data_IF_423984962026
#
_entry.id   IF_423984962026
#
_cell.length_a   1.000
_cell.length_b   1.000
_cell.length_c   1.000
_cell.angle_alpha   90.00
_cell.angle_beta   90.00
_cell.angle_gamma   90.00
#
_symmetry.space_group_name_H-M   'P 1'
#
loop_
_entity.id
_entity.type
_entity.pdbx_description
1 polymer ?
#
# COMPACT_ATOMS: atom_id res chain seq x y z
N UNK A 1 -22.61 0.21 -20.70
CA UNK A 1 -22.24 0.32 -18.68
C UNK A 1 -21.18 1.45 -18.93
N UNK A 2 -21.13 2.22 -17.85
CA UNK A 2 -20.38 3.18 -17.52
C UNK A 2 -19.28 2.12 -16.28
N UNK A 3 -18.17 1.51 -16.51
CA UNK A 3 -16.93 0.87 -15.88
C UNK A 3 -16.98 1.93 -14.11
N UNK A 4 -17.80 1.08 -13.39
CA UNK A 4 -17.43 2.05 -12.08
C UNK A 4 -16.11 1.36 -11.29
N UNK A 5 -15.44 2.71 -11.47
CA UNK A 5 -13.97 2.81 -10.85
C UNK A 5 -14.22 2.50 -8.95
N UNK A 6 -13.74 1.84 -8.53
CA UNK A 6 -13.71 1.61 -7.26
C UNK A 6 -12.70 2.86 -6.10
N UNK A 7 -13.72 3.66 -5.50
CA UNK A 7 -12.54 4.92 -4.95
C UNK A 7 -11.76 4.04 -3.58
N UNK A 8 -11.19 4.06 -3.07
CA UNK A 8 -10.11 3.75 -1.73
C UNK A 8 -9.85 4.56 -1.18
N UNK A 9 -9.24 4.49 0.19
CA UNK A 9 -8.81 5.47 0.95
C UNK A 9 -7.37 5.17 1.17
N UNK A 10 -6.53 6.62 1.16
CA UNK A 10 -5.19 6.34 1.46
C UNK A 10 -4.65 6.01 2.89
N UNK A 11 -4.04 5.25 3.18
CA UNK A 11 -3.71 4.66 4.91
C UNK A 11 -3.24 5.85 5.46
N UNK A 12 -2.61 6.14 5.20
CA UNK A 12 -1.85 7.45 5.45
C UNK A 12 -2.33 8.94 6.18
N UNK A 13 -3.12 9.60 4.39
CA UNK A 13 -3.87 10.83 4.87
C UNK A 13 -5.24 10.84 4.68
N UNK A 14 -5.85 9.79 4.76
CA UNK A 14 -7.21 9.38 5.00
C UNK A 14 -7.76 9.69 3.72
N UNK A 15 -7.53 10.51 2.92
CA UNK A 15 -7.46 10.73 1.67
C UNK A 15 -8.19 9.46 0.61
N UNK A 16 -9.65 10.26 -0.46
CA UNK A 16 -10.17 8.83 -1.27
C UNK A 16 -9.52 9.24 -2.45
N UNK A 17 -9.53 8.60 -2.89
CA UNK A 17 -9.22 8.05 -4.42
C UNK A 17 -9.39 7.21 -4.98
N UNK A 18 -9.29 7.50 -6.58
CA UNK A 18 -9.60 6.12 -7.77
C UNK A 18 -8.71 4.82 -7.12
N UNK A 19 -9.04 3.73 -7.34
CA UNK A 19 -8.21 2.39 -6.98
C UNK A 19 -6.60 2.35 -7.93
N UNK A 20 -7.13 2.91 -9.12
CA UNK A 20 -6.19 3.03 -10.04
C UNK A 20 -4.83 3.90 -9.66
N UNK A 21 -5.00 5.07 -9.22
CA UNK A 21 -4.18 6.36 -8.81
C UNK A 21 -3.64 5.99 -7.60
N UNK A 22 -3.80 4.55 -7.00
CA UNK A 22 -3.20 4.22 -5.65
C UNK A 22 -2.30 3.15 -5.35
N UNK A 23 -1.17 3.17 -5.07
CA UNK A 23 -0.47 1.80 -4.98
C UNK A 23 -0.81 0.86 -3.78
N UNK A 24 -1.12 0.17 -4.35
CA UNK A 24 -1.47 -1.61 -3.62
C UNK A 24 -1.32 -2.09 -3.12
N UNK A 25 -0.91 -2.57 -1.85
CA UNK A 25 -0.34 -3.25 -1.18
C UNK A 25 -1.08 -4.34 0.03
N UNK A 26 -0.27 -5.45 0.56
CA UNK A 26 -1.33 -6.01 1.22
C UNK A 26 0.19 -6.46 2.75
N UNK A 27 -0.51 -7.09 3.26
CA UNK A 27 0.33 -7.62 4.79
C UNK A 27 -0.01 -9.02 4.45
N UNK A 28 0.99 -10.25 4.44
CA UNK A 28 1.33 -11.54 4.98
C UNK A 28 2.27 -11.83 4.95
N UNK A 29 2.43 -12.91 6.25
CA UNK A 29 3.22 -13.43 7.33
C UNK A 29 4.18 -12.03 8.13
N UNK A 30 3.17 -11.30 8.19
CA UNK A 30 4.25 -10.09 8.99
C UNK A 30 5.23 -8.93 7.35
N UNK A 31 4.96 -9.54 6.31
CA UNK A 31 5.49 -8.77 5.23
C UNK A 31 4.93 -7.51 4.33
N UNK A 32 4.92 -6.77 3.27
CA UNK A 32 4.31 -6.43 2.97
C UNK A 32 4.74 -6.94 0.86
N UNK A 33 3.51 -7.13 0.74
CA UNK A 33 3.98 -7.86 -1.14
C UNK A 33 2.42 -6.66 -0.94
N UNK A 34 3.09 -6.94 -2.86
CA UNK A 34 2.16 -6.44 -3.85
C UNK A 34 1.32 -6.96 -4.82
N UNK A 35 1.18 -8.60 -4.38
CA UNK A 35 0.05 -9.37 -5.54
C UNK A 35 -1.05 -9.39 -4.61
N UNK A 36 -2.00 -9.38 -5.75
CA UNK A 36 -3.43 -8.92 -5.05
C UNK A 36 -3.86 -10.72 -4.74
N UNK A 37 -3.50 -11.20 -3.46
CA UNK A 37 -4.37 -11.85 -3.17
C UNK A 37 -5.21 -11.94 -2.20
N UNK A 38 -6.01 -13.03 -1.48
CA UNK A 38 -6.82 -12.90 -0.70
C UNK A 38 -6.79 -12.26 0.58
N UNK A 39 -7.30 -11.15 0.88
CA UNK A 39 -7.39 -10.55 2.28
C UNK A 39 -7.00 -9.05 1.90
N UNK A 40 -7.00 -8.42 3.12
CA UNK A 40 -7.17 -6.65 2.96
C UNK A 40 -5.57 -6.28 2.55
N UNK A 41 -6.20 -4.87 1.28
CA UNK A 41 -5.44 -4.39 0.73
C UNK A 41 -5.38 -2.82 1.31
N UNK A 42 -4.03 -2.57 1.39
CA UNK A 42 -3.77 -1.30 1.83
C UNK A 42 -3.39 -0.36 0.95
N UNK A 43 -3.68 0.43 0.73
CA UNK A 43 -3.61 2.11 -0.09
C UNK A 43 -2.85 2.71 0.02
N UNK A 44 -2.07 3.60 -1.21
CA UNK A 44 -0.88 4.96 -0.68
C UNK A 44 -1.26 5.77 -1.96
N UNK A 45 -1.53 7.22 -1.53
CA UNK A 45 -1.69 7.90 -2.89
C UNK A 45 -0.50 8.26 -3.05
N UNK A 46 -0.21 8.66 -4.16
CA UNK A 46 1.42 9.25 -4.87
C UNK A 46 2.35 10.29 -4.06
N UNK A 47 1.28 11.09 -3.48
CA UNK A 47 1.78 11.92 -2.21
C UNK A 47 2.55 11.48 -0.93
N UNK A 48 1.52 10.70 -0.74
CA UNK A 48 2.13 10.00 0.71
C UNK A 48 2.64 8.83 0.46
N UNK A 49 2.89 8.32 -0.86
CA UNK A 49 3.73 7.36 -1.18
C UNK A 49 5.72 7.49 -0.87
N UNK A 50 5.42 8.77 -1.22
CA UNK A 50 6.91 9.99 -1.30
C UNK A 50 7.61 10.38 0.11
N UNK A 51 6.35 10.26 1.43
CA UNK A 51 6.77 10.54 2.56
C UNK A 51 7.90 10.09 3.17
N UNK A 52 8.46 10.00 4.27
CA UNK A 52 9.46 10.14 5.09
C UNK A 52 9.50 8.44 5.52
N UNK A 53 9.96 7.24 6.07
CA UNK A 53 10.25 6.00 6.65
C UNK A 53 8.93 5.88 7.99
N UNK A 54 9.57 6.82 8.77
CA UNK A 54 9.12 6.87 9.96
C UNK A 54 7.28 7.07 9.94
N UNK A 55 6.88 8.22 8.93
CA UNK A 55 5.37 8.39 8.40
C UNK A 55 4.63 7.05 7.77
N UNK A 56 5.42 6.53 6.87
CA UNK A 56 5.21 5.31 6.16
C UNK A 56 5.03 4.08 7.28
N UNK A 57 5.66 3.78 8.31
CA UNK A 57 5.95 2.88 9.38
C UNK A 57 4.92 2.87 9.88
N UNK A 58 4.67 4.43 10.48
CA UNK A 58 3.19 4.72 11.36
C UNK A 58 2.05 4.11 10.78
N UNK A 59 2.00 4.86 9.53
CA UNK A 59 0.60 4.17 8.81
C UNK A 59 0.14 2.63 8.84
N UNK A 60 1.30 1.64 8.55
CA UNK A 60 1.14 0.40 7.94
C UNK A 60 1.51 -0.14 9.39
N UNK A 61 1.91 0.28 10.35
CA UNK A 61 1.65 -0.22 12.45
C UNK A 61 0.28 -0.10 12.12
N UNK A 62 -0.62 1.02 11.94
CA UNK A 62 -1.78 1.39 12.23
C UNK A 62 -2.89 0.55 11.67
N UNK A 63 -2.30 0.68 10.19
CA UNK A 63 -3.57 -0.36 9.24
C UNK A 63 -3.38 -1.96 9.26
N UNK A 64 -2.55 -2.11 10.04
CA UNK A 64 -2.39 -3.50 10.58
C UNK A 64 -2.51 -4.11 12.04
N UNK A 65 -2.96 -3.13 13.06
CA UNK A 65 -3.29 -3.13 14.15
C UNK A 65 -2.35 -3.53 15.31
N UNK A 66 -0.94 -3.22 14.88
CA UNK A 66 0.08 -3.82 14.96
C UNK A 66 0.98 -5.29 14.60
N UNK A 67 0.22 -5.74 14.08
CA UNK A 67 0.78 -7.30 13.05
C UNK A 67 1.79 -7.01 11.87
N UNK A 68 2.25 -6.09 11.94
CA UNK A 68 3.60 -5.70 10.74
C UNK A 68 5.08 -5.62 11.92
N UNK A 69 6.01 -6.41 11.61
CA UNK A 69 7.35 -6.35 12.32
C UNK A 69 8.31 -6.20 12.38
N UNK A 70 7.68 -5.85 10.70
CA UNK A 70 9.30 -5.25 9.78
C UNK A 70 9.25 -3.94 10.03
N UNK A 71 10.46 -3.11 9.30
CA UNK A 71 10.93 -2.12 8.98
C UNK A 71 10.58 -1.77 7.77
N UNK A 72 9.99 -0.56 7.26
CA UNK A 72 9.91 -0.10 5.82
C UNK A 72 10.63 1.16 5.68
N UNK A 73 11.18 -0.09 4.70
CA UNK A 73 12.42 1.15 3.56
C UNK A 73 11.77 1.84 2.65
N UNK A 74 11.95 3.04 1.95
CA UNK A 74 11.31 3.62 1.10
C UNK A 74 12.05 3.06 0.19
N UNK A 75 13.18 2.80 -0.79
CA UNK A 75 13.57 1.96 -2.04
C UNK A 75 12.89 0.99 -1.89
N UNK A 76 13.15 -0.39 -0.94
CA UNK A 76 12.24 -1.67 -0.75
C UNK A 76 10.39 -1.37 -1.16
N UNK A 77 10.05 -0.49 -0.83
CA UNK A 77 8.74 -0.34 -1.31
C UNK A 77 8.60 0.16 -2.88
N UNK A 78 9.62 0.80 -2.98
CA UNK A 78 9.79 1.15 -4.47
C UNK A 78 9.85 -0.31 -5.84
N UNK A 79 10.78 -0.82 -5.03
CA UNK A 79 11.22 -2.18 -5.84
C UNK A 79 9.97 -3.02 -5.40
N UNK A 80 9.36 -3.35 -4.65
CA UNK A 80 8.52 -4.76 -3.93
C UNK A 80 7.26 -4.06 -5.21
N UNK A 81 6.54 -2.58 -5.40
CA UNK A 81 6.15 -2.17 -6.31
C UNK A 81 5.99 -2.17 -7.68
N UNK A 82 7.35 -1.90 -8.21
CA UNK A 82 8.03 -1.72 -9.42
C UNK A 82 8.10 -3.77 -9.94
N UNK A 83 8.71 -4.52 -9.13
CA UNK A 83 8.83 -5.84 -9.12
C UNK A 83 7.32 -6.29 -9.37
N UNK A 84 6.82 -5.93 -8.66
CA UNK A 84 5.09 -6.76 -8.59
C UNK A 84 4.47 -6.11 -10.06
N UNK A 85 4.67 -5.45 -10.57
CA UNK A 85 4.57 -5.34 -12.34
C UNK A 85 4.91 -5.94 -13.47
N UNK A 86 5.92 -6.91 -13.32
CA UNK A 86 6.96 -7.95 -14.11
C UNK A 86 6.33 -9.35 -13.73
N UNK A 87 5.42 -9.66 -13.59
CA UNK A 87 4.64 -10.93 -13.77
C UNK A 87 3.60 -10.72 -14.63
N UNK A 88 3.61 -11.06 -16.01
CA UNK A 88 3.25 -11.21 -16.71
C UNK A 88 3.46 -12.56 -17.11
#
# INVERSE_FOLDING_TARGET
MKNHIPIRMCIVCKGRYEKQSLHQFQIKNSQIITKVEFGRSLYICNLCFDKDEKTLQRAFMRACKGNFHGNINQQDLKEIFFNGRCKD
#
